data_IF_462405640316
#
_entry.id   IF_462405640316
#
_cell.length_a   1.000
_cell.length_b   1.000
_cell.length_c   1.000
_cell.angle_alpha   90.00
_cell.angle_beta   90.00
_cell.angle_gamma   90.00
#
_symmetry.space_group_name_H-M   'P 1'
#
loop_
_entity.id
_entity.type
_entity.pdbx_description
1 polymer ?
#
# COMPACT_ATOMS: atom_id res chain seq x y z
N UNK A 1 -23.71 28.53 -11.50
CA UNK A 1 -22.46 28.97 -10.86
C UNK A 1 -21.24 27.48 -10.98
N UNK A 2 -20.21 27.61 -10.99
CA UNK A 2 -19.26 26.75 -10.80
C UNK A 2 -18.39 27.01 -9.26
N UNK A 3 -18.79 26.15 -8.19
CA UNK A 3 -18.10 25.74 -6.97
C UNK A 3 -16.58 25.58 -7.27
N UNK A 4 -15.82 25.94 -6.95
CA UNK A 4 -14.31 25.97 -6.80
C UNK A 4 -13.69 24.83 -5.75
N UNK A 5 -13.84 23.79 -5.90
CA UNK A 5 -13.05 22.96 -5.23
C UNK A 5 -11.57 22.99 -4.79
N UNK A 6 -11.54 23.25 -3.45
CA UNK A 6 -9.61 24.06 -3.20
C UNK A 6 -9.49 22.51 -2.71
N UNK A 7 -8.98 21.97 -3.60
CA UNK A 7 -8.46 20.59 -2.99
C UNK A 7 -6.55 20.88 -2.85
N UNK A 8 -6.62 20.74 -1.08
CA UNK A 8 -5.44 20.79 -0.80
C UNK A 8 -4.42 19.87 -0.46
N UNK A 9 -4.12 19.75 -1.90
CA UNK A 9 -2.95 18.82 -2.03
C UNK A 9 -1.69 18.86 -1.36
N UNK A 10 -2.00 17.68 -0.48
CA UNK A 10 -0.53 17.34 0.51
C UNK A 10 0.38 16.60 -0.04
N UNK A 11 1.21 17.44 -0.71
CA UNK A 11 1.99 16.62 -1.88
C UNK A 11 3.48 16.10 -0.62
N UNK A 12 3.38 15.11 -0.54
CA UNK A 12 4.14 14.23 0.22
C UNK A 12 5.28 14.26 -1.22
N UNK A 13 6.05 15.16 -0.26
CA UNK A 13 7.57 14.56 -1.17
C UNK A 13 8.36 13.93 -0.51
N UNK A 14 7.98 12.62 -1.34
CA UNK A 14 8.48 11.28 -1.37
C UNK A 14 10.22 11.67 -2.12
N UNK A 15 10.88 11.93 -1.85
CA UNK A 15 12.23 11.94 -2.13
C UNK A 15 13.07 10.77 -2.60
N UNK A 16 13.67 10.57 -3.83
CA UNK A 16 13.97 8.92 -4.23
C UNK A 16 15.05 8.56 -3.29
N UNK A 17 15.31 8.46 -2.34
CA UNK A 17 16.28 8.03 -1.27
C UNK A 17 17.25 6.55 -2.31
N UNK A 18 18.42 6.41 -2.25
CA UNK A 18 18.75 5.14 -2.66
C UNK A 18 18.17 4.30 -1.88
N UNK A 19 17.92 3.10 -2.31
CA UNK A 19 17.44 1.87 -1.53
C UNK A 19 18.91 1.20 -0.73
N UNK A 20 18.60 1.21 0.52
CA UNK A 20 19.46 0.40 0.75
C UNK A 20 19.71 -1.00 1.00
N UNK A 21 20.53 -1.51 0.26
CA UNK A 21 20.70 -3.23 -0.08
C UNK A 21 21.09 -3.59 1.19
N UNK A 22 20.37 -4.78 1.53
CA UNK A 22 21.18 -5.99 2.43
C UNK A 22 21.40 -6.86 1.75
N UNK A 23 22.36 -7.53 2.18
CA UNK A 23 23.18 -8.66 1.18
C UNK A 23 22.98 -9.86 1.93
N UNK A 24 22.21 -11.28 1.56
CA UNK A 24 22.98 -12.64 1.29
C UNK A 24 22.07 -13.31 -0.03
N UNK A 25 22.72 -14.53 -0.22
CA UNK A 25 22.62 -15.97 -1.08
C UNK A 25 21.97 -15.50 -2.21
N UNK A 26 23.16 -15.95 -2.90
CA UNK A 26 23.07 -16.27 -4.34
C UNK A 26 24.40 -17.49 -4.53
N UNK A 27 23.21 -18.44 -4.64
CA UNK A 27 23.59 -19.88 -5.61
C UNK A 27 22.23 -20.77 -5.62
N UNK A 28 21.52 -20.84 -6.57
CA UNK A 28 20.93 -21.55 -7.02
C UNK A 28 20.02 -21.15 -8.58
N UNK A 29 20.46 -20.12 -9.46
CA UNK A 29 20.14 -20.08 -10.29
C UNK A 29 20.84 -19.97 -12.10
N UNK A 30 22.41 -20.73 -11.48
CA UNK A 30 23.12 -20.75 -12.20
C UNK A 30 22.87 -22.32 -12.82
N UNK A 31 21.93 -22.97 -12.32
CA UNK A 31 22.32 -24.54 -13.17
C UNK A 31 20.64 -24.77 -14.18
N UNK A 32 19.85 -24.10 -14.38
CA UNK A 32 18.99 -24.03 -15.35
C UNK A 32 19.43 -23.72 -16.76
N UNK A 33 20.27 -22.57 -17.10
CA UNK A 33 20.62 -22.38 -18.14
C UNK A 33 21.45 -23.08 -18.98
N UNK A 34 21.77 -24.57 -18.66
CA UNK A 34 22.78 -24.87 -19.74
C UNK A 34 22.50 -26.07 -20.81
N UNK A 35 21.01 -26.37 -20.87
CA UNK A 35 20.08 -26.98 -21.98
C UNK A 35 19.67 -26.84 -23.46
N UNK A 36 19.48 -24.84 -23.31
CA UNK A 36 19.03 -24.92 -24.65
C UNK A 36 20.47 -24.05 -25.53
N UNK A 37 20.97 -24.61 -25.95
CA UNK A 37 22.15 -24.49 -26.76
C UNK A 37 22.33 -25.18 -28.16
N UNK A 38 21.64 -24.24 -29.42
CA UNK A 38 21.70 -24.75 -30.46
C UNK A 38 22.30 -23.96 -31.11
N UNK A 39 22.99 -24.68 -31.58
CA UNK A 39 24.57 -24.12 -32.32
C UNK A 39 24.20 -23.42 -33.91
N UNK A 40 24.48 -22.14 -34.18
CA UNK A 40 24.16 -21.58 -35.25
C UNK A 40 25.84 -21.58 -35.71
N UNK A 41 26.50 -21.15 -37.39
CA UNK A 41 27.61 -21.71 -37.32
C UNK A 41 27.83 -19.85 -37.39
N UNK A 42 29.36 -19.86 -37.10
CA UNK A 42 30.40 -18.94 -37.13
C UNK A 42 30.81 -18.59 -38.19
N UNK A 43 29.94 -17.29 -38.88
CA UNK A 43 30.61 -16.70 -40.26
C UNK A 43 30.69 -15.48 -39.54
N UNK A 44 32.14 -14.98 -39.48
CA UNK A 44 33.29 -13.52 -39.81
C UNK A 44 32.13 -12.18 -39.26
N UNK A 45 32.64 -12.52 -38.04
CA UNK A 45 32.18 -11.29 -37.17
C UNK A 45 32.43 -9.88 -37.57
N UNK A 46 31.88 -9.06 -38.84
CA UNK A 46 31.75 -7.86 -38.54
C UNK A 46 31.90 -7.04 -37.53
N UNK A 47 32.95 -6.44 -36.56
CA UNK A 47 32.57 -5.19 -35.75
C UNK A 47 31.24 -4.54 -35.99
N UNK A 48 30.00 -5.01 -35.62
CA UNK A 48 29.03 -4.39 -35.80
C UNK A 48 28.88 -3.12 -34.85
N UNK A 49 28.76 -1.63 -35.92
CA UNK A 49 29.18 -0.46 -35.21
C UNK A 49 28.12 -0.33 -34.33
N UNK A 50 28.20 -0.16 -32.66
CA UNK A 50 27.06 0.26 -31.97
C UNK A 50 26.06 1.18 -32.15
N UNK A 51 24.99 1.32 -32.27
CA UNK A 51 23.79 1.83 -33.16
C UNK A 51 22.84 2.52 -31.59
N UNK A 52 22.83 3.64 -31.29
CA UNK A 52 22.04 4.38 -30.70
C UNK A 52 21.26 5.39 -31.43
N UNK A 53 20.31 5.27 -32.12
CA UNK A 53 19.28 6.14 -33.25
C UNK A 53 18.90 7.24 -32.42
N UNK A 54 18.43 6.94 -31.49
CA UNK A 54 17.26 7.78 -30.93
C UNK A 54 18.98 8.83 -29.58
N UNK A 55 18.66 10.06 -30.56
CA UNK A 55 19.68 10.87 -29.63
C UNK A 55 19.32 11.68 -28.22
N UNK A 56 18.18 11.24 -27.70
CA UNK A 56 18.13 11.97 -26.17
C UNK A 56 18.85 10.29 -25.64
N UNK A 57 18.23 9.30 -25.93
CA UNK A 57 18.96 8.12 -25.26
C UNK A 57 20.81 8.11 -25.39
N UNK A 58 21.06 8.54 -26.54
CA UNK A 58 22.21 8.44 -26.73
C UNK A 58 23.18 9.55 -25.81
N UNK A 59 22.08 10.92 -25.89
CA UNK A 59 22.71 11.52 -24.65
C UNK A 59 22.83 11.36 -23.26
N UNK A 60 21.67 10.60 -22.82
CA UNK A 60 21.66 9.83 -21.62
C UNK A 60 22.64 9.32 -21.52
N UNK A 61 23.19 7.77 -22.17
CA UNK A 61 24.54 7.12 -22.08
C UNK A 61 25.55 7.70 -22.44
N UNK A 62 25.65 8.56 -22.96
CA UNK A 62 26.57 9.69 -22.88
C UNK A 62 27.08 10.86 -21.34
N UNK A 63 25.63 10.95 -21.18
CA UNK A 63 25.88 11.65 -19.71
C UNK A 63 26.34 10.64 -18.77
N UNK A 64 25.69 9.30 -18.46
CA UNK A 64 26.63 8.52 -17.75
C UNK A 64 28.09 7.92 -17.97
N UNK A 65 28.22 7.96 -18.85
CA UNK A 65 29.70 7.63 -19.20
C UNK A 65 30.73 8.57 -18.78
N UNK A 66 30.02 9.96 -18.96
CA UNK A 66 31.01 11.50 -18.34
C UNK A 66 30.94 11.33 -16.75
N UNK A 67 29.91 10.40 -16.07
CA UNK A 67 30.40 10.16 -14.64
C UNK A 67 31.01 9.03 -14.63
N UNK A 68 31.54 8.11 -15.35
CA UNK A 68 31.87 6.91 -15.15
C UNK A 68 33.61 6.92 -15.44
N UNK A 69 33.60 7.90 -16.67
CA UNK A 69 35.08 8.25 -16.84
C UNK A 69 35.30 9.34 -16.62
N UNK A 70 34.80 10.13 -15.53
CA UNK A 70 35.88 11.49 -14.81
C UNK A 70 35.65 12.49 -15.85
N UNK A 71 35.43 12.15 -17.16
CA UNK A 71 35.38 13.66 -18.44
C UNK A 71 34.48 13.69 -19.26
N UNK A 72 33.84 14.31 -19.94
CA UNK A 72 33.41 14.75 -21.00
C UNK A 72 33.22 13.07 -22.23
N UNK A 73 32.41 12.51 -22.23
CA UNK A 73 32.37 11.55 -23.33
C UNK A 73 31.92 11.47 -24.45
N UNK A 74 31.97 11.38 -25.75
CA UNK A 74 32.30 11.33 -26.83
C UNK A 74 31.45 10.66 -27.50
N UNK A 75 31.18 10.11 -29.00
CA UNK A 75 30.75 9.36 -29.78
C UNK A 75 31.62 8.07 -30.00
N UNK A 76 32.92 8.52 -29.46
CA UNK A 76 34.35 7.38 -29.15
C UNK A 76 34.19 6.29 -28.38
N UNK A 77 33.46 7.00 -27.13
CA UNK A 77 33.22 6.39 -25.92
C UNK A 77 32.57 5.32 -25.85
N UNK A 78 31.41 5.46 -27.18
CA UNK A 78 30.16 4.22 -27.23
C UNK A 78 31.31 3.20 -27.94
N UNK A 79 31.92 2.37 -27.20
CA UNK A 79 32.78 0.93 -27.46
C UNK A 79 32.07 0.16 -26.36
N UNK A 80 32.37 -1.13 -26.50
CA UNK A 80 31.30 -1.96 -25.60
C UNK A 80 31.96 -2.21 -24.11
N UNK A 81 33.50 -1.81 -24.07
CA UNK A 81 34.37 -2.01 -22.81
C UNK A 81 33.46 -0.85 -22.13
N UNK A 82 33.39 0.55 -22.26
CA UNK A 82 32.65 1.81 -21.69
C UNK A 82 31.29 1.04 -21.32
N UNK A 83 30.70 0.44 -22.37
CA UNK A 83 29.21 0.82 -21.99
C UNK A 83 28.88 -0.69 -20.46
N UNK A 84 30.14 -1.61 -20.85
CA UNK A 84 30.00 -2.69 -20.22
C UNK A 84 30.10 -2.15 -18.31
N UNK A 85 30.47 -0.80 -18.03
CA UNK A 85 30.58 0.08 -17.06
C UNK A 85 29.57 0.40 -16.23
N UNK A 86 28.35 0.52 -17.45
CA UNK A 86 27.00 1.23 -16.94
C UNK A 86 26.25 -0.31 -16.56
N UNK A 87 25.51 -0.38 -14.87
CA UNK A 87 24.96 -0.81 -14.51
C UNK A 87 23.69 -0.16 -13.90
N UNK A 88 23.71 1.48 -14.01
CA UNK A 88 22.45 1.92 -13.36
C UNK A 88 22.08 2.88 -14.43
N UNK A 89 21.03 3.12 -14.87
CA UNK A 89 20.65 4.32 -15.99
C UNK A 89 19.12 4.60 -15.64
N UNK A 90 19.47 6.35 -15.38
CA UNK A 90 17.84 7.04 -15.00
C UNK A 90 17.73 7.80 -16.48
N UNK A 91 16.77 6.98 -17.44
CA UNK A 91 15.99 7.73 -18.39
C UNK A 91 14.99 8.58 -18.39
N UNK A 92 14.99 10.21 -18.89
CA UNK A 92 14.45 11.04 -18.95
C UNK A 92 13.82 11.26 -20.48
N UNK A 93 12.40 11.90 -20.77
CA UNK A 93 12.15 12.74 -21.65
C UNK A 93 11.36 12.00 -22.58
N UNK A 94 11.73 13.46 -23.66
CA UNK A 94 10.88 12.29 -25.22
C UNK A 94 12.06 11.13 -26.20
N UNK A 95 12.45 10.45 -25.12
CA UNK A 95 13.11 9.11 -25.89
C UNK A 95 12.05 8.55 -26.79
N UNK A 96 11.63 7.99 -28.00
CA UNK A 96 11.30 7.46 -28.31
C UNK A 96 11.64 5.90 -28.82
N UNK A 97 12.68 5.36 -28.90
CA UNK A 97 13.28 4.63 -29.18
C UNK A 97 14.20 3.53 -28.14
N UNK A 98 13.96 2.66 -27.51
CA UNK A 98 14.95 2.09 -26.89
C UNK A 98 16.05 1.74 -27.62
N UNK A 99 16.01 1.37 -28.38
CA UNK A 99 17.43 0.99 -29.20
C UNK A 99 18.48 1.44 -28.95
N UNK A 100 19.38 0.83 -29.00
CA UNK A 100 20.82 1.07 -27.84
C UNK A 100 20.94 0.29 -26.84
N UNK A 101 19.76 0.00 -26.01
CA UNK A 101 19.96 -0.62 -24.70
C UNK A 101 20.54 -1.90 -24.70
N UNK A 102 20.22 -3.06 -25.52
CA UNK A 102 20.68 -3.80 -25.97
C UNK A 102 22.18 -4.14 -25.83
N UNK A 103 23.15 -2.51 -25.79
CA UNK A 103 24.53 -2.92 -25.51
C UNK A 103 25.01 -2.92 -24.39
N UNK A 104 24.15 -2.87 -23.51
CA UNK A 104 24.39 -2.36 -21.99
C UNK A 104 24.39 -3.82 -20.89
N UNK A 105 25.18 -4.39 -21.37
CA UNK A 105 25.29 -5.59 -20.62
C UNK A 105 25.37 -6.36 -18.87
N UNK A 106 25.68 -5.29 -18.63
CA UNK A 106 25.89 -5.44 -17.04
C UNK A 106 24.79 -4.86 -16.14
N UNK A 107 23.68 -3.95 -16.77
CA UNK A 107 22.83 -3.28 -16.02
C UNK A 107 21.95 -4.23 -15.29
N UNK A 108 21.78 -3.23 -13.89
CA UNK A 108 21.35 -3.90 -12.84
C UNK A 108 19.84 -2.94 -12.55
N UNK A 109 20.02 -1.67 -12.71
CA UNK A 109 18.71 -0.60 -12.01
C UNK A 109 18.40 -0.18 -13.39
N UNK A 110 17.57 -0.08 -14.14
CA UNK A 110 16.88 0.96 -15.06
C UNK A 110 15.62 1.83 -14.69
N UNK A 111 15.57 2.80 -15.07
CA UNK A 111 14.14 4.35 -14.54
C UNK A 111 14.26 4.54 -15.91
N UNK A 112 12.90 4.41 -16.11
CA UNK A 112 12.16 5.55 -17.63
C UNK A 112 11.62 6.08 -16.85
N UNK A 113 11.49 7.43 -17.30
CA UNK A 113 10.61 8.66 -16.82
C UNK A 113 10.23 9.73 -17.55
N UNK A 114 8.67 10.40 -18.02
CA UNK A 114 8.48 11.60 -18.53
C UNK A 114 8.29 11.12 -20.38
N UNK A 115 7.61 9.84 -20.65
CA UNK A 115 8.26 9.08 -21.61
C UNK A 115 6.68 9.09 -22.42
N UNK A 116 6.32 9.92 -23.39
CA UNK A 116 4.91 10.05 -23.77
C UNK A 116 4.86 9.15 -25.08
N UNK A 117 6.15 8.60 -25.54
CA UNK A 117 5.92 8.14 -27.16
C UNK A 117 6.67 6.89 -27.20
N UNK A 118 7.47 6.34 -25.93
CA UNK A 118 7.99 5.24 -26.39
C UNK A 118 7.42 4.06 -27.01
N UNK A 119 7.75 3.71 -28.03
CA UNK A 119 7.60 2.62 -29.62
C UNK A 119 7.69 1.18 -28.93
N UNK A 120 8.53 0.74 -28.08
CA UNK A 120 8.35 -0.09 -27.26
C UNK A 120 9.73 -0.71 -26.46
N UNK A 121 8.88 -1.86 -25.42
CA UNK A 121 10.00 -1.90 -24.39
C UNK A 121 10.92 -2.91 -24.78
N UNK A 122 10.53 -3.79 -26.18
CA UNK A 122 11.27 -4.77 -26.35
C UNK A 122 12.66 -5.11 -26.45
N UNK A 123 13.09 -4.03 -26.18
CA UNK A 123 15.03 -4.12 -25.82
C UNK A 123 15.07 -4.31 -24.88
N UNK A 124 14.94 -4.22 -23.97
CA UNK A 124 14.64 -4.69 -22.21
C UNK A 124 15.18 -6.34 -22.30
N UNK A 125 14.18 -7.38 -23.41
CA UNK A 125 14.98 -8.39 -22.69
C UNK A 125 16.01 -8.96 -22.98
N UNK A 126 17.35 -8.14 -23.72
CA UNK A 126 18.51 -8.11 -23.18
C UNK A 126 19.69 -8.00 -21.69
N UNK A 127 18.70 -6.56 -21.38
CA UNK A 127 19.13 -6.47 -19.66
C UNK A 127 19.10 -7.64 -19.21
N UNK A 128 19.34 -8.79 -19.26
CA UNK A 128 19.62 -9.87 -18.54
C UNK A 128 20.08 -9.97 -16.84
N UNK A 129 20.75 -9.10 -16.24
CA UNK A 129 21.21 -8.97 -15.37
C UNK A 129 20.00 -7.88 -14.26
N UNK A 130 19.11 -7.20 -14.58
CA UNK A 130 18.63 -6.29 -14.56
C UNK A 130 17.59 -6.51 -13.11
N UNK A 131 18.35 -6.07 -12.31
CA UNK A 131 17.16 -6.58 -11.02
C UNK A 131 16.35 -4.98 -10.55
N UNK A 132 16.67 -4.12 -10.97
CA UNK A 132 15.14 -3.22 -10.06
C UNK A 132 14.87 -2.51 -12.03
N UNK A 133 13.42 -2.75 -11.97
CA UNK A 133 12.91 -1.90 -13.10
C UNK A 133 11.90 -0.86 -12.16
N UNK A 134 11.83 0.45 -12.89
CA UNK A 134 11.64 1.50 -12.83
C UNK A 134 10.54 2.40 -14.03
N UNK A 135 9.23 2.73 -14.13
CA UNK A 135 8.71 3.52 -15.11
C UNK A 135 7.45 4.39 -14.44
N UNK A 136 8.18 5.65 -14.61
CA UNK A 136 6.85 6.84 -14.47
C UNK A 136 6.43 7.36 -15.50
N UNK A 137 5.40 7.81 -15.12
CA UNK A 137 4.71 8.87 -16.55
C UNK A 137 5.37 8.66 -18.01
N UNK A 138 5.01 7.05 -18.24
CA UNK A 138 5.61 6.21 -19.11
C UNK A 138 4.63 5.63 -20.44
N UNK A 139 3.97 6.07 -21.00
CA UNK A 139 3.21 5.65 -21.74
C UNK A 139 3.96 5.07 -22.80
N UNK A 140 3.21 3.61 -22.92
CA UNK A 140 3.90 2.59 -23.69
C UNK A 140 2.66 2.06 -25.15
N UNK A 141 3.10 2.83 -26.44
CA UNK A 141 1.82 2.67 -27.51
C UNK A 141 1.53 1.18 -27.59
N UNK A 142 2.74 0.09 -27.62
CA UNK A 142 2.15 -1.51 -27.13
C UNK A 142 1.69 -1.93 -26.02
N UNK A 143 0.43 -2.26 -25.87
CA UNK A 143 0.23 -2.49 -25.02
C UNK A 143 0.27 -3.60 -24.39
N UNK A 144 1.01 -4.53 -25.30
CA UNK A 144 1.80 -5.87 -24.48
C UNK A 144 3.37 -5.93 -24.35
N UNK A 145 3.92 -4.76 -24.57
CA UNK A 145 4.91 -4.19 -24.25
C UNK A 145 5.51 -4.54 -22.55
N UNK A 146 4.43 -4.52 -21.73
CA UNK A 146 5.46 -4.85 -20.07
C UNK A 146 5.46 -6.47 -19.65
N UNK A 147 5.17 -7.71 -21.65
CA UNK A 147 5.21 -8.65 -21.27
C UNK A 147 6.90 -8.95 -21.46
N UNK A 148 7.88 -8.16 -21.98
CA UNK A 148 9.10 -8.42 -21.69
C UNK A 148 9.35 -8.00 -20.38
N UNK A 149 9.27 -8.24 -19.36
CA UNK A 149 9.50 -7.94 -17.99
C UNK A 149 10.05 -9.80 -17.52
N UNK A 150 8.88 -10.60 -18.21
CA UNK A 150 9.15 -12.17 -17.96
C UNK A 150 10.66 -12.64 -18.34
N UNK A 151 10.96 -12.10 -19.06
CA UNK A 151 12.38 -12.28 -19.73
C UNK A 151 13.31 -12.43 -18.62
N UNK A 152 13.06 -10.58 -17.24
CA UNK A 152 14.13 -10.64 -16.62
C UNK A 152 14.10 -11.06 -15.13
N UNK A 153 14.18 -12.71 -15.19
CA UNK A 153 14.41 -13.36 -13.93
C UNK A 153 14.97 -13.26 -13.13
N UNK A 154 16.06 -11.91 -12.95
CA UNK A 154 16.71 -11.78 -11.46
C UNK A 154 16.27 -10.20 -11.24
N UNK A 155 14.74 -9.90 -11.54
CA UNK A 155 14.13 -8.87 -11.35
C UNK A 155 13.60 -9.48 -10.08
N UNK A 156 13.86 -8.13 -8.96
CA UNK A 156 14.01 -8.27 -7.07
C UNK A 156 12.76 -7.02 -7.25
N UNK A 157 12.78 -6.03 -7.77
CA UNK A 157 11.94 -4.95 -7.78
C UNK A 157 10.99 -4.35 -8.69
N UNK A 158 9.96 -4.05 -9.07
CA UNK A 158 8.90 -3.37 -10.20
C UNK A 158 8.69 -2.49 -9.70
N UNK A 159 8.94 -1.36 -10.48
CA UNK A 159 7.55 -0.08 -9.86
C UNK A 159 7.38 0.69 -11.31
N UNK A 160 6.20 0.97 -11.41
CA UNK A 160 5.32 1.53 -12.26
C UNK A 160 4.01 2.26 -11.69
N UNK A 161 4.46 3.44 -12.12
CA UNK A 161 3.60 4.51 -11.79
C UNK A 161 3.15 5.24 -13.32
N UNK A 162 1.86 5.62 -12.86
CA UNK A 162 1.48 6.69 -14.54
C UNK A 162 1.26 6.09 -15.80
N UNK A 163 1.46 5.01 -16.05
CA UNK A 163 1.74 4.41 -17.25
C UNK A 163 0.23 3.90 -18.24
N UNK A 164 -0.45 4.52 -17.78
CA UNK A 164 -1.60 4.71 -18.67
C UNK A 164 -2.21 3.22 -18.92
N UNK A 165 -2.79 2.66 -19.62
CA UNK A 165 -3.27 1.28 -20.13
C UNK A 165 -2.53 0.25 -20.67
N UNK A 166 -2.10 -0.54 -19.47
CA UNK A 166 -1.09 -1.74 -18.68
C UNK A 166 -1.54 -3.31 -18.99
N UNK A 167 -3.04 -3.44 -20.11
CA UNK A 167 -3.78 -4.33 -19.70
C UNK A 167 -3.36 -5.80 -20.22
N UNK A 168 -1.82 -5.80 -20.55
CA UNK A 168 -1.15 -7.12 -20.92
C UNK A 168 0.42 -6.64 -20.30
N UNK A 169 0.47 -6.30 -18.70
CA UNK A 169 1.56 -6.54 -18.04
C UNK A 169 2.15 -8.23 -18.20
N UNK A 170 1.54 -9.37 -18.38
CA UNK A 170 1.84 -10.29 -18.56
C UNK A 170 1.58 -11.29 -17.65
N UNK A 171 1.90 -12.64 -17.44
CA UNK A 171 2.27 -13.48 -16.45
C UNK A 171 3.63 -13.44 -15.82
N UNK A 172 3.78 -13.04 -14.65
CA UNK A 172 5.07 -12.92 -14.11
C UNK A 172 5.73 -13.85 -13.47
N UNK A 173 4.82 -14.78 -13.44
CA UNK A 173 5.11 -16.83 -13.03
C UNK A 173 6.34 -17.06 -13.27
N UNK A 174 7.30 -16.12 -13.84
CA UNK A 174 8.65 -16.44 -13.90
C UNK A 174 9.56 -15.56 -13.25
N UNK A 175 9.30 -14.61 -12.35
CA UNK A 175 10.34 -13.96 -11.51
C UNK A 175 10.58 -14.65 -10.24
N UNK A 176 10.80 -15.48 -9.75
CA UNK A 176 11.22 -16.13 -8.49
C UNK A 176 11.50 -15.19 -7.42
N UNK A 177 12.48 -14.42 -7.96
CA UNK A 177 13.37 -13.73 -6.84
C UNK A 177 12.88 -12.10 -6.65
N UNK A 178 11.59 -11.99 -7.02
CA UNK A 178 10.82 -10.80 -6.58
C UNK A 178 10.12 -10.67 -5.71
N UNK A 179 10.69 -9.41 -4.74
CA UNK A 179 10.46 -8.91 -3.61
C UNK A 179 9.54 -8.01 -3.38
N UNK A 180 9.25 -7.22 -4.46
CA UNK A 180 8.46 -6.08 -4.34
C UNK A 180 7.76 -5.93 -5.72
N UNK A 181 6.67 -5.32 -5.71
CA UNK A 181 5.90 -4.85 -6.71
C UNK A 181 4.90 -3.99 -6.53
N UNK A 182 5.24 -3.12 -6.85
CA UNK A 182 4.41 -1.69 -6.84
C UNK A 182 3.99 -1.51 -8.59
N UNK A 183 2.78 -1.11 -8.87
CA UNK A 183 1.95 -0.81 -9.70
C UNK A 183 0.75 0.28 -9.53
N UNK A 184 0.89 1.72 -9.74
CA UNK A 184 -0.01 2.80 -9.34
C UNK A 184 -0.36 3.35 -10.59
N UNK A 185 -1.69 3.92 -10.84
CA UNK A 185 -2.45 4.85 -11.50
C UNK A 185 -2.03 4.13 -12.73
N UNK A 186 -2.71 3.23 -13.07
CA UNK A 186 -2.22 2.41 -14.48
C UNK A 186 -3.15 0.78 -14.04
N UNK A 187 -4.02 1.63 -15.38
CA UNK A 187 -5.33 -0.06 -15.80
C UNK A 187 -4.56 -1.03 -16.04
N UNK A 188 -5.52 -2.17 -15.48
CA UNK A 188 -5.20 -3.46 -15.63
C UNK A 188 -6.31 -4.18 -15.42
N UNK A 189 -6.71 -4.67 -17.03
CA UNK A 189 -7.88 -5.63 -17.50
C UNK A 189 -8.01 -6.82 -16.64
N UNK A 190 -6.67 -7.48 -16.08
CA UNK A 190 -6.55 -8.82 -15.41
C UNK A 190 -4.98 -8.47 -14.05
N UNK A 191 -5.24 -8.95 -13.05
CA UNK A 191 -4.22 -9.36 -12.26
C UNK A 191 -2.98 -9.80 -12.98
N UNK A 192 -1.92 -8.89 -12.41
CA UNK A 192 -0.76 -9.96 -12.73
C UNK A 192 -0.21 -11.45 -12.11
N UNK A 193 -0.39 -12.70 -12.80
CA UNK A 193 0.04 -13.59 -12.64
C UNK A 193 1.50 -13.85 -11.71
N UNK A 194 1.58 -14.01 -10.49
CA UNK A 194 2.77 -13.75 -9.43
C UNK A 194 3.22 -15.00 -8.85
N UNK A 195 2.60 -16.69 -8.93
CA UNK A 195 2.45 -17.73 -8.65
C UNK A 195 3.95 -17.84 -8.18
N UNK A 196 4.83 -17.92 -8.89
CA UNK A 196 6.31 -18.49 -8.53
C UNK A 196 7.08 -16.89 -7.87
N UNK A 197 6.60 -16.33 -7.61
CA UNK A 197 7.05 -14.88 -7.09
C UNK A 197 7.12 -15.30 -5.11
N UNK A 198 7.49 -16.47 -4.51
CA UNK A 198 7.27 -16.74 -3.18
C UNK A 198 8.28 -15.80 -2.34
N UNK A 199 9.29 -15.25 -2.83
CA UNK A 199 10.12 -13.78 -1.99
C UNK A 199 9.34 -12.49 -2.05
N UNK A 200 7.75 -12.47 -2.51
CA UNK A 200 7.48 -11.15 -2.27
C UNK A 200 6.73 -11.06 -0.63
N UNK A 201 7.31 -9.63 -0.49
CA UNK A 201 7.27 -8.86 0.97
C UNK A 201 5.92 -7.90 0.64
N UNK A 202 6.47 -6.77 -0.58
CA UNK A 202 5.78 -5.90 -0.49
C UNK A 202 5.09 -5.43 -2.55
N UNK A 203 3.23 -5.53 -1.88
CA UNK A 203 2.46 -5.75 -3.01
C UNK A 203 1.67 -4.50 -2.88
N UNK A 204 1.89 -3.35 -3.92
CA UNK A 204 0.92 -2.42 -4.45
C UNK A 204 0.58 -2.11 -6.12
N UNK A 205 -1.16 -2.31 -5.82
CA UNK A 205 -1.65 -2.37 -7.04
C UNK A 205 -2.42 -1.14 -6.85
N UNK A 206 -1.95 0.00 -6.53
CA UNK A 206 -3.14 1.40 -6.07
C UNK A 206 -3.47 2.01 -7.32
N UNK A 207 -4.80 1.96 -7.56
CA UNK A 207 -5.20 2.84 -8.28
C UNK A 207 -5.62 2.25 -9.40
N UNK A 208 -5.57 0.50 -9.98
CA UNK A 208 -5.20 -0.24 -10.80
C UNK A 208 -6.78 -0.68 -11.55
N UNK A 209 -7.83 -0.30 -10.75
CA UNK A 209 -9.31 -0.89 -11.25
C UNK A 209 -9.44 -2.36 -10.85
N UNK A 210 -8.47 -2.94 -9.79
CA UNK A 210 -9.39 -4.32 -10.06
C UNK A 210 -9.90 -4.67 -8.99
N UNK A 211 -10.74 -5.59 -9.36
CA UNK A 211 -11.88 -6.11 -8.57
C UNK A 211 -12.21 -7.21 -7.63
N UNK A 212 -11.30 -8.43 -7.99
CA UNK A 212 -10.83 -9.81 -7.41
C UNK A 212 -9.77 -9.72 -7.17
N UNK A 213 -8.80 -10.42 -6.67
CA UNK A 213 -7.43 -11.07 -6.74
C UNK A 213 -7.53 -11.93 -5.99
N UNK A 214 -7.16 -13.34 -6.17
CA UNK A 214 -7.50 -14.73 -5.55
C UNK A 214 -5.86 -15.33 -4.93
N UNK A 215 -5.00 -15.02 -5.47
CA UNK A 215 -3.57 -15.20 -5.31
C UNK A 215 -3.03 -15.15 -4.12
N UNK A 216 -3.12 -14.44 -3.21
CA UNK A 216 -2.61 -14.22 -1.92
C UNK A 216 -1.61 -15.61 -1.17
N UNK A 217 -2.41 -16.28 -1.29
CA UNK A 217 -1.76 -17.46 -0.37
C UNK A 217 -0.52 -18.41 -0.68
N UNK A 218 0.03 -18.03 -1.46
CA UNK A 218 1.17 -18.27 -1.91
C UNK A 218 2.54 -17.60 -1.35
N UNK A 219 2.05 -16.31 -1.30
CA UNK A 219 3.24 -15.55 -0.53
C UNK A 219 3.43 -15.19 0.96
N UNK A 220 4.00 -16.17 1.42
CA UNK A 220 3.72 -16.24 3.15
C UNK A 220 4.93 -15.53 3.37
N UNK A 221 5.76 -14.49 2.94
CA UNK A 221 6.61 -14.01 3.27
C UNK A 221 5.79 -12.34 3.28
N UNK A 222 4.97 -12.20 2.42
CA UNK A 222 4.39 -11.06 2.86
C UNK A 222 4.31 -10.14 3.93
N UNK A 223 4.81 -9.23 3.60
CA UNK A 223 4.77 -8.12 4.38
C UNK A 223 3.95 -6.57 4.88
N UNK A 224 3.68 -6.60 3.47
CA UNK A 224 2.75 -5.20 3.12
C UNK A 224 1.96 -4.76 1.88
N UNK A 225 0.88 -4.99 1.83
CA UNK A 225 0.12 -4.92 0.74
C UNK A 225 -0.94 -3.63 0.99
N UNK A 226 -1.52 -2.88 -0.66
CA UNK A 226 -1.57 -1.90 -0.74
C UNK A 226 -2.70 -1.57 -1.83
N UNK A 227 -4.12 -1.41 -1.85
CA UNK A 227 -4.89 -1.90 -2.78
C UNK A 227 -5.90 -1.11 -2.85
N UNK A 228 -5.10 0.12 -2.73
CA UNK A 228 -5.82 1.74 -2.32
C UNK A 228 -6.93 1.88 -3.82
N UNK A 229 -7.50 2.59 -4.06
CA UNK A 229 -8.39 2.87 -5.10
C UNK A 229 -8.82 2.02 -6.18
N UNK A 230 -9.16 0.95 -5.51
CA UNK A 230 -9.90 -0.41 -6.82
C UNK A 230 -10.82 -0.28 -6.52
N UNK A 231 -11.66 -1.67 -6.76
CA UNK A 231 -13.57 -2.37 -6.99
C UNK A 231 -13.67 -3.43 -6.47
N UNK A 232 -12.42 -3.91 -5.06
CA UNK A 232 -12.67 -4.45 -4.61
C UNK A 232 -14.28 -5.18 -3.45
N UNK A 233 -15.00 -5.85 -3.50
CA UNK A 233 -16.29 -5.60 -2.68
C UNK A 233 -16.00 -6.63 -1.60
N UNK A 234 -15.02 -7.67 -1.36
CA UNK A 234 -14.40 -7.69 -0.10
C UNK A 234 -13.28 -7.86 0.50
N UNK A 235 -12.90 -8.71 1.77
CA UNK A 235 -11.70 -8.34 1.88
C UNK A 235 -10.86 -9.82 0.82
N UNK A 236 -9.47 -9.83 0.49
CA UNK A 236 -9.04 -10.90 0.02
C UNK A 236 -8.81 -11.65 1.26
N UNK A 237 -8.67 -13.14 0.99
CA UNK A 237 -7.90 -14.22 2.33
C UNK A 237 -6.45 -14.15 1.82
N UNK A 238 -6.37 -13.80 3.62
CA UNK A 238 -4.52 -13.63 3.91
C UNK A 238 -4.53 -14.77 4.94
N UNK A 239 -4.81 -15.46 5.25
CA UNK A 239 -4.93 -16.35 5.78
C UNK A 239 -3.38 -16.99 6.19
N UNK A 240 -2.79 -16.99 4.69
CA UNK A 240 -1.42 -17.89 4.76
C UNK A 240 -0.54 -16.88 4.98
N UNK A 241 -0.65 -15.17 5.04
CA UNK A 241 0.29 -14.53 5.18
C UNK A 241 0.52 -14.31 6.40
N UNK A 242 1.52 -14.87 6.81
CA UNK A 242 1.75 -14.87 9.05
C UNK A 242 2.50 -13.92 8.92
N UNK A 243 3.32 -12.77 8.19
CA UNK A 243 4.19 -11.79 8.45
C UNK A 243 3.69 -10.33 8.31
N UNK A 244 2.44 -10.58 7.85
CA UNK A 244 1.36 -9.49 6.59
C UNK A 244 1.09 -8.58 7.97
N UNK A 245 1.78 -7.04 8.11
CA UNK A 245 1.91 -5.96 8.96
C UNK A 245 1.21 -4.86 8.65
N UNK A 246 0.89 -4.81 7.09
CA UNK A 246 0.54 -3.67 6.47
C UNK A 246 -0.72 -3.75 5.38
N UNK A 247 -1.81 -3.23 6.05
CA UNK A 247 -2.89 -3.55 4.98
C UNK A 247 -3.69 -2.74 4.43
N UNK A 248 -3.57 -1.45 2.94
CA UNK A 248 -4.03 -0.70 2.73
C UNK A 248 -5.36 -1.15 1.88
N UNK A 249 -6.46 -0.82 1.82
CA UNK A 249 -8.03 -1.07 1.23
C UNK A 249 -8.84 0.11 0.79
N UNK A 250 -8.33 1.69 1.43
CA UNK A 250 -9.14 2.66 0.94
C UNK A 250 -9.39 2.71 -0.43
N UNK A 251 -10.88 3.30 -0.26
CA UNK A 251 -11.51 3.60 -1.29
C UNK A 251 -11.79 2.86 -2.92
N UNK A 252 -12.45 1.95 -2.35
CA UNK A 252 -12.96 0.41 -2.33
C UNK A 252 -14.22 0.17 -2.25
N UNK A 253 -15.00 -1.11 -2.87
CA UNK A 253 -16.62 -1.54 -2.99
C UNK A 253 -16.86 -2.05 -1.58
N UNK A 254 -15.57 -2.56 -0.60
CA UNK A 254 -15.78 -3.71 0.26
C UNK A 254 -16.94 -3.24 1.27
N UNK A 255 -17.73 -4.39 1.28
CA UNK A 255 -18.68 -4.59 2.06
C UNK A 255 -18.67 -5.98 3.19
N UNK A 256 -18.18 -7.24 2.96
CA UNK A 256 -17.87 -8.10 3.78
C UNK A 256 -16.07 -7.79 4.03
N UNK A 257 -16.17 -7.69 5.54
CA UNK A 257 -14.65 -7.93 6.23
C UNK A 257 -14.02 -8.87 6.90
N UNK A 258 -15.44 -10.29 6.45
CA UNK A 258 -14.99 -11.08 8.03
C UNK A 258 -13.60 -12.41 7.74
N UNK A 259 -13.17 -12.36 6.22
CA UNK A 259 -11.91 -12.55 6.51
C UNK A 259 -10.49 -11.75 6.99
N UNK A 260 -11.14 -10.82 7.39
CA UNK A 260 -9.77 -10.25 8.63
C UNK A 260 -9.76 -10.91 9.96
N UNK A 261 -10.55 -11.94 10.47
CA UNK A 261 -10.47 -12.59 11.97
C UNK A 261 -9.34 -13.54 11.59
N UNK A 262 -8.97 -14.17 10.22
CA UNK A 262 -7.50 -15.16 10.18
C UNK A 262 -6.04 -13.60 10.83
N UNK A 263 -6.03 -12.56 11.21
CA UNK A 263 -5.08 -11.53 11.17
C UNK A 263 -5.12 -11.26 12.32
N UNK A 264 -6.05 -11.59 13.50
CA UNK A 264 -6.12 -11.34 14.35
C UNK A 264 -5.14 -11.45 15.80
N UNK A 265 -3.68 -12.31 15.01
CA UNK A 265 -2.78 -13.01 15.89
C UNK A 265 -1.59 -12.23 15.79
N UNK A 266 -1.77 -11.02 14.74
CA UNK A 266 -0.65 -9.81 14.25
C UNK A 266 -0.59 -8.79 14.84
N UNK A 267 0.76 -8.66 16.11
CA UNK A 267 0.38 -7.54 16.81
C UNK A 267 0.66 -6.53 16.26
N UNK A 268 0.92 -6.08 15.60
CA UNK A 268 1.24 -4.48 14.89
C UNK A 268 0.72 -3.96 13.59
N UNK A 269 -0.14 -4.89 13.48
CA UNK A 269 -0.59 -4.74 12.13
C UNK A 269 -1.19 -3.60 12.23
N UNK A 270 -1.45 -2.73 10.66
CA UNK A 270 -2.54 -1.36 9.72
C UNK A 270 -3.18 -2.08 8.95
N UNK A 271 -4.85 -1.57 9.45
CA UNK A 271 -5.91 -2.11 8.63
C UNK A 271 -6.25 -0.59 8.27
N UNK A 272 -6.00 -0.48 6.79
CA UNK A 272 -6.55 1.26 6.42
C UNK A 272 -8.02 0.13 5.14
N UNK A 273 -9.30 0.63 5.56
CA UNK A 273 -10.77 0.60 4.83
C UNK A 273 -11.58 1.82 4.68
N UNK A 274 -10.84 3.11 4.52
CA UNK A 274 -11.44 3.79 4.93
C UNK A 274 -12.30 4.08 3.45
N UNK A 275 -13.24 5.00 3.15
CA UNK A 275 -13.82 4.76 1.69
C UNK A 275 -14.40 4.17 1.56
N UNK A 276 -15.20 2.90 2.43
CA UNK A 276 -15.58 1.63 1.60
C UNK A 276 -16.95 1.41 1.73
N UNK A 277 -17.60 0.45 1.94
CA UNK A 277 -19.28 0.16 1.81
C UNK A 277 -19.96 -0.52 2.96
N UNK A 278 -18.53 -1.02 3.59
CA UNK A 278 -18.82 -1.65 5.22
C UNK A 278 -20.06 -0.94 5.73
N UNK A 279 -20.59 -1.76 6.26
CA UNK A 279 -22.00 -1.16 7.73
C UNK A 279 -21.96 -1.94 8.83
N UNK A 280 -22.51 -1.29 10.28
CA UNK A 280 -22.28 -1.72 11.48
C UNK A 280 -22.50 -3.31 11.98
N UNK A 281 -23.59 -3.84 10.79
CA UNK A 281 -23.90 -5.48 11.33
C UNK A 281 -22.64 -6.54 10.62
N UNK A 282 -21.44 -6.43 10.06
CA UNK A 282 -20.41 -7.31 10.24
C UNK A 282 -20.09 -7.93 11.18
N UNK A 283 -20.20 -9.59 11.43
CA UNK A 283 -20.04 -10.11 12.76
C UNK A 283 -18.65 -9.57 13.48
N UNK A 284 -17.54 -9.40 12.44
CA UNK A 284 -16.21 -8.83 12.84
C UNK A 284 -16.28 -7.87 14.29
N UNK A 285 -17.36 -7.19 14.24
CA UNK A 285 -17.55 -5.84 14.72
C UNK A 285 -17.82 -6.26 16.35
N UNK A 286 -18.28 -8.05 16.58
CA UNK A 286 -18.73 -8.01 17.67
C UNK A 286 -17.21 -9.13 18.26
N UNK A 287 -16.11 -8.90 17.97
CA UNK A 287 -14.99 -9.92 17.97
C UNK A 287 -14.10 -8.95 18.50
N UNK A 288 -14.32 -8.39 20.20
CA UNK A 288 -13.47 -8.14 21.50
C UNK A 288 -11.83 -8.25 21.00
N UNK A 289 -11.45 -9.92 20.64
CA UNK A 289 -10.09 -10.07 20.58
C UNK A 289 -9.51 -9.35 19.21
N UNK A 290 -10.44 -9.05 17.88
CA UNK A 290 -10.06 -8.70 16.92
C UNK A 290 -9.61 -7.34 16.79
N UNK A 291 -10.60 -6.18 17.82
CA UNK A 291 -10.75 -4.88 17.71
C UNK A 291 -9.87 -4.28 18.45
N UNK A 292 -9.63 -5.16 19.78
CA UNK A 292 -8.64 -4.72 20.86
C UNK A 292 -7.15 -4.90 19.95
N UNK A 293 -6.86 -5.73 19.07
CA UNK A 293 -5.44 -5.73 18.50
C UNK A 293 -4.82 -5.05 17.48
N UNK A 294 -6.10 -4.06 16.94
CA UNK A 294 -5.76 -3.09 15.88
C UNK A 294 -6.11 -1.59 16.61
N UNK A 295 -6.10 -1.45 17.84
CA UNK A 295 -6.09 -0.01 18.64
C UNK A 295 -6.54 1.10 18.07
N UNK A 296 -4.97 1.74 17.24
CA UNK A 296 -4.82 2.82 16.13
C UNK A 296 -4.45 2.51 14.99
N UNK A 297 -5.14 1.60 14.87
CA UNK A 297 -4.24 0.76 13.37
C UNK A 297 -5.01 0.35 12.57
N UNK A 298 -6.25 0.13 12.98
CA UNK A 298 -7.91 0.19 12.09
C UNK A 298 -8.55 1.20 11.87
N UNK A 299 -8.92 1.07 10.71
CA UNK A 299 -9.59 2.65 9.75
C UNK A 299 -11.17 2.01 9.01
N UNK A 300 -11.69 1.46 9.93
CA UNK A 300 -12.68 0.54 9.12
C UNK A 300 -13.60 1.18 8.07
N UNK A 301 -14.00 2.68 8.39
CA UNK A 301 -14.69 3.41 7.17
C UNK A 301 -14.88 4.25 7.93
N UNK A 302 -14.56 5.52 7.36
CA UNK A 302 -15.19 6.70 7.55
C UNK A 302 -17.12 7.56 7.45
N UNK A 303 -17.58 6.76 6.16
CA UNK A 303 -18.98 6.78 6.10
C UNK A 303 -19.65 5.66 7.03
N UNK A 304 -18.94 4.83 7.60
CA UNK A 304 -20.05 4.13 8.61
C UNK A 304 -20.09 4.90 9.93
N UNK A 305 -21.48 4.71 10.04
CA UNK A 305 -22.03 5.46 11.26
C UNK A 305 -22.08 4.65 12.35
N UNK A 306 -20.95 4.05 12.73
CA UNK A 306 -20.70 3.59 14.17
C UNK A 306 -21.57 4.07 15.12
N UNK A 307 -22.51 3.40 14.93
CA UNK A 307 -23.26 3.39 16.41
C UNK A 307 -22.63 3.27 17.20
N UNK A 308 -22.12 4.09 18.48
CA UNK A 308 -21.46 3.44 19.64
C UNK A 308 -22.65 2.69 20.57
N UNK A 309 -23.79 2.29 20.59
CA UNK A 309 -24.95 1.66 20.62
C UNK A 309 -24.71 0.10 20.51
N UNK A 310 -23.32 -0.20 19.92
CA UNK A 310 -22.83 -1.54 19.63
C UNK A 310 -21.98 -1.46 21.07
N UNK A 311 -21.31 -0.48 21.33
CA UNK A 311 -20.49 -0.56 22.80
C UNK A 311 -21.23 -0.27 23.98
N UNK A 312 -22.27 -0.75 24.08
CA UNK A 312 -23.63 -0.76 25.23
C UNK A 312 -22.68 -1.82 26.18
N UNK A 313 -21.97 -2.94 25.84
CA UNK A 313 -21.48 -4.03 26.72
C UNK A 313 -20.11 -3.90 26.31
N UNK A 314 -19.10 -3.45 27.07
CA UNK A 314 -17.92 -3.51 26.62
C UNK A 314 -17.08 -4.86 27.68
N UNK A 315 -16.42 -5.86 27.61
CA UNK A 315 -15.54 -6.73 28.57
C UNK A 315 -14.39 -7.07 28.16
N UNK A 316 -13.83 -6.19 29.23
CA UNK A 316 -12.38 -6.16 29.61
C UNK A 316 -12.17 -7.55 30.58
N UNK A 317 -10.57 -7.97 30.39
CA UNK A 317 -9.98 -8.87 31.46
C UNK A 317 -9.34 -7.88 32.01
N UNK A 318 -8.78 -7.98 33.74
CA UNK A 318 -7.97 -7.02 34.61
C UNK A 318 -6.43 -6.93 33.92
N UNK A 319 -6.51 -5.75 33.92
CA UNK A 319 -4.80 -4.95 33.26
C UNK A 319 -5.44 -4.98 31.56
N UNK A 320 -6.07 -5.25 30.99
CA UNK A 320 -6.69 -4.29 29.64
C UNK A 320 -6.89 -3.28 29.22
N UNK A 321 -6.74 -2.61 28.18
CA UNK A 321 -7.53 -1.49 27.63
C UNK A 321 -7.95 -1.31 26.52
N UNK A 322 -8.91 -0.77 26.03
CA UNK A 322 -9.83 0.05 25.07
C UNK A 322 -9.45 1.04 24.02
N UNK A 323 -9.24 1.06 23.26
CA UNK A 323 -9.60 2.38 23.01
C UNK A 323 -10.67 2.66 21.96
N UNK A 324 -11.42 4.13 22.09
CA UNK A 324 -12.17 4.45 21.43
C UNK A 324 -11.92 5.75 20.74
N UNK A 325 -12.32 5.47 19.14
CA UNK A 325 -11.17 6.96 18.35
C UNK A 325 -12.63 7.93 18.39
N UNK A 326 -12.02 9.09 18.90
CA UNK A 326 -13.54 10.65 19.00
C UNK A 326 -14.28 10.60 17.50
N UNK A 327 -13.51 10.11 16.66
CA UNK A 327 -14.21 9.79 15.21
C UNK A 327 -15.18 9.20 15.25
N UNK A 328 -15.29 8.12 16.41
CA UNK A 328 -16.69 7.45 16.40
C UNK A 328 -17.84 7.79 16.72
N UNK A 329 -17.63 9.19 17.48
CA UNK A 329 -18.56 9.64 18.28
C UNK A 329 -19.42 10.52 17.85
N UNK A 330 -19.77 10.80 16.42
CA UNK A 330 -20.00 12.25 15.37
C UNK A 330 -21.57 11.11 14.76
N UNK A 331 -22.45 12.55 15.14
CA UNK A 331 -23.71 12.29 14.09
C UNK A 331 -24.00 13.47 13.10
N UNK A 332 -24.54 12.87 12.37
CA UNK A 332 -25.05 13.83 11.03
C UNK A 332 -26.45 14.66 11.81
N UNK A 333 -26.15 15.81 11.10
CA UNK A 333 -27.27 16.95 11.05
C UNK A 333 -28.62 16.49 10.91
N UNK A 334 -30.06 16.65 11.71
CA UNK A 334 -31.29 16.39 11.96
C UNK A 334 -32.17 15.66 12.45
N UNK A 335 -33.25 16.14 13.12
CA UNK A 335 -33.64 17.73 12.74
C UNK A 335 -34.20 18.07 14.37
N UNK A 336 -34.93 19.05 14.90
CA UNK A 336 -35.40 20.09 15.88
C UNK A 336 -36.51 19.09 16.46
N UNK A 337 -36.64 18.90 17.56
CA UNK A 337 -37.78 19.02 18.56
C UNK A 337 -38.21 19.97 19.65
N UNK A 338 -39.16 20.40 19.75
CA UNK A 338 -39.73 21.25 20.60
C UNK A 338 -41.00 20.74 21.55
N UNK A 339 -40.42 20.47 22.84
CA UNK A 339 -41.88 20.21 23.54
C UNK A 339 -41.22 21.29 25.19
N UNK A 340 -42.79 21.90 25.73
CA UNK A 340 -42.77 22.78 26.28
C UNK A 340 -42.35 22.02 28.29
N UNK A 341 -42.06 23.17 28.82
CA UNK A 341 -42.65 23.19 30.30
C UNK A 341 -43.38 21.95 30.73
N UNK A 342 -43.29 21.15 31.70
CA UNK A 342 -43.86 21.79 33.26
C UNK A 342 -43.04 20.28 34.40
N UNK A 343 -42.91 21.29 35.82
CA UNK A 343 -43.13 20.86 36.69
C UNK A 343 -41.49 20.05 37.45
N UNK A 344 -40.93 20.96 38.16
CA UNK A 344 -39.57 20.46 39.51
C UNK A 344 -40.72 20.01 40.86
N UNK A 345 -40.21 18.70 41.19
CA UNK A 345 -39.47 19.28 43.04
C UNK A 345 -38.95 18.34 42.39
N UNK A 346 -37.21 17.77 43.72
CA UNK A 346 -36.47 18.59 44.35
C UNK A 346 -35.89 17.83 45.21
N UNK A 347 -34.56 18.11 45.39
CA UNK A 347 -33.17 18.22 45.90
C UNK A 347 -32.82 16.67 46.57
N UNK A 348 -31.98 16.34 45.19
CA UNK A 348 -30.39 16.40 46.67
C UNK A 348 -29.41 16.83 45.86
N UNK A 349 -28.05 16.91 47.10
CA UNK A 349 -27.09 17.88 46.62
C UNK A 349 -25.88 17.23 47.60
N UNK A 350 -24.37 17.23 47.10
CA UNK A 350 -23.60 17.64 46.21
C UNK A 350 -22.27 17.26 46.01
N UNK A 351 -21.35 17.06 45.46
CA UNK A 351 -20.78 17.63 44.49
C UNK A 351 -20.50 16.75 43.27
N UNK A 352 -20.37 17.13 41.95
CA UNK A 352 -19.84 18.32 41.39
C UNK A 352 -18.67 17.93 41.03
N UNK A 353 -17.84 17.94 40.10
CA UNK A 353 -16.96 19.03 39.49
C UNK A 353 -17.72 18.17 37.58
N UNK A 354 -17.97 19.28 36.69
CA UNK A 354 -17.83 19.74 35.53
C UNK A 354 -16.68 20.15 34.71
N UNK A 355 -16.45 19.96 33.72
CA UNK A 355 -15.40 20.35 32.65
C UNK A 355 -16.19 21.17 31.78
N UNK A 356 -16.26 22.77 31.25
CA UNK A 356 -17.00 23.11 30.16
C UNK A 356 -15.75 23.77 29.61
N UNK A 357 -15.63 23.88 28.06
CA UNK A 357 -14.53 24.11 27.03
C UNK A 357 -13.68 23.72 26.60
N UNK A 358 -12.64 23.76 25.42
CA UNK A 358 -13.33 23.71 24.26
C UNK A 358 -12.84 22.42 23.40
N UNK A 359 -13.62 21.62 22.95
CA UNK A 359 -15.04 21.75 22.02
C UNK A 359 -15.67 20.07 22.63
N UNK A 360 -16.11 19.87 23.63
CA UNK A 360 -17.30 19.73 23.88
C UNK A 360 -17.36 17.10 24.06
N UNK A 361 -16.29 17.23 24.81
CA UNK A 361 -16.89 15.77 25.48
C UNK A 361 -16.77 15.63 27.36
N UNK A 362 -17.70 15.32 27.44
CA UNK A 362 -18.43 14.93 28.78
C UNK A 362 -17.89 13.50 29.14
N UNK A 363 -16.96 13.41 30.20
CA UNK A 363 -16.56 11.44 30.68
C UNK A 363 -17.26 12.10 32.03
N UNK A 364 -17.85 10.93 32.57
CA UNK A 364 -18.43 11.29 34.18
C UNK A 364 -17.96 9.88 34.57
N UNK A 365 -17.36 9.79 35.57
CA UNK A 365 -16.79 8.38 36.15
C UNK A 365 -16.44 8.79 37.97
N UNK A 366 -16.55 7.53 38.53
CA UNK A 366 -16.47 7.15 39.99
C UNK A 366 -16.23 6.25 39.81
N UNK A 367 -15.68 5.05 39.85
CA UNK A 367 -15.89 3.64 40.63
C UNK A 367 -14.12 3.23 39.94
N UNK A 368 -13.84 2.33 41.02
CA UNK A 368 -12.30 1.79 41.11
C UNK A 368 -12.00 1.18 40.31
N UNK A 369 -13.04 0.29 39.19
CA UNK A 369 -12.93 -1.25 38.55
C UNK A 369 -12.09 -0.25 37.08
N UNK A 370 -12.33 0.61 36.92
CA UNK A 370 -11.24 1.23 35.38
C UNK A 370 -10.76 2.62 35.54
N UNK A 371 -9.93 3.05 34.72
CA UNK A 371 -9.31 4.58 34.71
C UNK A 371 -10.21 4.87 33.39
N UNK A 372 -10.15 5.90 33.04
CA UNK A 372 -10.17 6.53 31.48
C UNK A 372 -9.57 7.83 31.30
N UNK A 373 -8.90 7.69 30.42
CA UNK A 373 -8.02 9.01 29.74
C UNK A 373 -8.29 8.95 28.18
N UNK A 374 -8.60 10.59 28.46
CA UNK A 374 -8.90 11.24 27.12
C UNK A 374 -7.55 11.65 26.33
N UNK A 375 -7.09 11.14 25.21
CA UNK A 375 -5.78 11.25 24.44
C UNK A 375 -6.79 11.96 23.05
N UNK A 376 -5.64 12.67 22.50
CA UNK A 376 -5.93 14.13 21.25
C UNK A 376 -7.49 13.18 20.28
N UNK A 377 -6.80 11.55 20.10
CA UNK A 377 -8.16 11.38 18.66
C UNK A 377 -8.65 10.09 19.51
N UNK A 378 -8.66 9.86 20.54
CA UNK A 378 -9.19 8.56 21.03
C UNK A 378 -9.73 8.84 22.62
N UNK A 379 -9.99 8.05 23.41
CA UNK A 379 -10.56 7.90 24.64
C UNK A 379 -10.06 6.24 25.30
N UNK A 380 -9.49 6.08 25.74
CA UNK A 380 -8.72 4.70 26.82
C UNK A 380 -9.87 4.34 27.91
N UNK A 381 -10.17 2.97 28.25
CA UNK A 381 -10.88 2.94 29.03
C UNK A 381 -10.04 1.60 29.13
N UNK A 382 -9.60 1.58 30.46
CA UNK A 382 -8.68 0.72 31.43
C UNK A 382 -9.12 0.20 32.30
N UNK A 383 -8.94 -1.69 32.35
CA UNK A 383 -9.29 -2.50 33.62
C UNK A 383 -8.31 -2.07 34.48
N UNK A 384 -8.97 -1.89 35.50
CA UNK A 384 -7.98 -1.95 37.05
C UNK A 384 -8.00 -3.06 38.29
N UNK A 385 -9.27 -3.50 38.37
CA UNK A 385 -10.64 -4.31 39.22
C UNK A 385 -11.47 -4.92 38.56
N UNK A 386 -11.57 -6.53 38.78
CA UNK A 386 -13.06 -6.99 38.62
C UNK A 386 -14.26 -6.42 38.88
N UNK A 387 -15.21 -6.29 38.10
CA UNK A 387 -16.44 -5.96 38.03
C UNK A 387 -17.25 -4.80 37.40
N UNK A 388 -18.21 -4.22 37.24
CA UNK A 388 -18.93 -3.63 36.03
C UNK A 388 -19.11 -2.43 36.65
N UNK A 389 -18.91 -1.51 35.83
CA UNK A 389 -18.94 0.16 35.91
C UNK A 389 -19.98 0.62 34.65
N UNK A 390 -21.04 1.63 34.65
CA UNK A 390 -21.60 2.47 33.69
C UNK A 390 -20.50 3.73 33.39
N UNK A 391 -20.50 3.87 32.13
CA UNK A 391 -19.55 5.15 31.69
C UNK A 391 -20.70 5.68 30.82
N UNK A 392 -20.82 7.21 31.34
CA UNK A 392 -21.49 8.29 30.38
C UNK A 392 -20.55 9.00 29.20
N UNK A 393 -20.60 8.68 28.27
CA UNK A 393 -19.65 9.40 27.41
C UNK A 393 -20.69 10.19 26.40
N UNK A 394 -20.43 11.27 26.65
CA UNK A 394 -20.83 12.69 25.56
C UNK A 394 -20.15 13.55 24.79
N UNK A 395 -20.22 13.75 23.54
CA UNK A 395 -19.57 14.40 22.49
C UNK A 395 -20.09 15.39 21.65
N UNK A 396 -19.82 16.45 21.79
CA UNK A 396 -21.00 17.76 20.87
C UNK A 396 -22.42 17.31 21.82
N UNK A 397 -23.63 17.07 20.59
CA UNK A 397 -24.89 16.42 21.37
C UNK A 397 -25.10 15.56 21.43
N UNK A 398 -24.39 14.17 21.20
CA UNK A 398 -24.71 12.78 21.26
C UNK A 398 -24.23 12.72 22.67
N UNK A 399 -25.04 11.45 23.01
CA UNK A 399 -24.70 11.07 24.52
C UNK A 399 -24.99 9.68 24.41
N UNK A 400 -23.51 8.42 24.84
CA UNK A 400 -23.82 7.18 25.09
C UNK A 400 -23.55 6.51 26.58
N UNK A 401 -24.33 5.69 26.70
CA UNK A 401 -24.05 4.91 27.84
C UNK A 401 -23.36 3.70 27.68
N UNK A 402 -22.54 3.11 28.19
CA UNK A 402 -21.57 1.87 28.09
C UNK A 402 -21.27 1.25 29.39
N UNK A 403 -21.38 -0.23 29.20
CA UNK A 403 -21.51 -1.08 30.19
C UNK A 403 -20.25 -1.49 30.28
N UNK A 404 -19.22 -1.10 30.77
CA UNK A 404 -17.91 -1.94 31.12
C UNK A 404 -17.99 -3.24 32.23
N UNK A 405 -17.70 -4.36 32.18
CA UNK A 405 -17.35 -5.31 33.02
C UNK A 405 -16.05 -5.44 32.59
N UNK A 406 -15.20 -6.20 33.43
CA UNK A 406 -14.06 -6.40 33.78
C UNK A 406 -13.97 -7.67 34.80
N UNK A 407 -13.54 -8.72 34.26
CA UNK A 407 -13.27 -10.41 34.47
C UNK A 407 -12.30 -10.63 34.73
N UNK A 408 -11.84 -11.58 35.43
CA UNK A 408 -10.52 -11.83 35.89
C UNK A 408 -9.38 -12.87 34.74
#
# INVERSE_FOLDING_TARGET
MKKSFVTTVVVATITISPFACSTTNQILAEEKMKNNNENFPISSVEKSKIQIPDQQLKNEILNQLTRLLGRQATNNDLVQSNLDLIQTLWLKGDIKSLEGLQYLRNMKELSLKYMDSVDSLSYLKHLNKLTHFGMVHTVVHDKKSLSVLNHLVYLKNIFIDHAGDVNELGDLDHLPNLESIHISSSFLDNNPGLTNSLQLKDLSLRDTEIQHYSHYSQFTQLEEVNLDGNHLIEVPDFSANPNLTTLRLQDNQIKDISNLKYLSNIKSMVINLDQNLITENDPIFNDFNFLSSYRYNFIPNRDAQFKLSLLEDIMLSEGESILIPLKWMIHEKEQSIEITDDLIPKVFNKAQLHFIDSHNMNLSLNNNNITVHKGNDCIEIKAEQVGTTKIKVSYGNATYMLHVRVNK
#
